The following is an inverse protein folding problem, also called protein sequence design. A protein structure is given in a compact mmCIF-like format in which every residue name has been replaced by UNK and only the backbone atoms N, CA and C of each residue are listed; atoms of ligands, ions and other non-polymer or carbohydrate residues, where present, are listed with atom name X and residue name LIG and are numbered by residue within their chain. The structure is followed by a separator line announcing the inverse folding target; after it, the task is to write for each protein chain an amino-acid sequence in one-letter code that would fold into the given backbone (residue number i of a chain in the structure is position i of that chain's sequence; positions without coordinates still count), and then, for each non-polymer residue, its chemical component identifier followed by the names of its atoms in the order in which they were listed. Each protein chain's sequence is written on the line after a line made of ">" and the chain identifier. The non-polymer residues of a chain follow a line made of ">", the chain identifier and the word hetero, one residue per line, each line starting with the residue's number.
data_IF_982407317143
#
_entry.id   IF_982407317143
#
_cell.length_a   1.000
_cell.length_b   1.000
_cell.length_c   1.000
_cell.angle_alpha   90.00
_cell.angle_beta   90.00
_cell.angle_gamma   90.00
#
_symmetry.space_group_name_H-M   'P 1'
#
loop_
_entity.id
_entity.type
_entity.pdbx_description
1 polymer ?
#
# COMPACT_ATOMS: atom_id res chain seq x y z
N UNK A 1 24.57 -17.99 12.52
CA UNK A 1 23.13 -19.14 12.54
C UNK A 1 22.59 -18.41 11.72
N UNK A 2 21.82 -19.17 10.32
CA UNK A 2 20.97 -18.32 9.61
C UNK A 2 19.65 -18.47 9.93
N UNK A 3 18.71 -17.57 10.29
CA UNK A 3 17.49 -17.77 10.61
C UNK A 3 16.62 -18.00 9.76
N UNK A 4 16.13 -18.95 9.86
CA UNK A 4 15.24 -19.65 9.06
C UNK A 4 13.49 -19.42 9.04
N UNK A 5 14.14 -18.19 8.04
CA UNK A 5 12.46 -17.13 7.72
C UNK A 5 11.59 -18.14 7.26
N UNK A 6 10.94 -19.28 7.16
CA UNK A 6 10.43 -20.30 6.61
C UNK A 6 9.54 -20.65 7.59
N UNK A 7 8.54 -20.65 8.41
CA UNK A 7 7.73 -21.32 8.84
C UNK A 7 6.20 -20.97 9.18
N UNK A 8 5.84 -19.98 8.41
CA UNK A 8 4.78 -19.77 8.18
C UNK A 8 4.04 -20.73 7.81
N UNK A 9 3.09 -21.32 8.02
CA UNK A 9 2.48 -22.62 6.76
C UNK A 9 1.18 -23.17 7.77
N UNK A 10 0.36 -23.36 7.42
CA UNK A 10 -0.57 -23.86 7.64
C UNK A 10 -0.34 -25.87 8.07
N UNK A 11 -0.52 -26.29 9.35
CA UNK A 11 -0.91 -27.02 9.99
C UNK A 11 -1.79 -28.04 10.26
N UNK A 12 -3.06 -27.80 9.88
CA UNK A 12 -4.28 -28.82 9.11
C UNK A 12 -4.34 -28.72 7.70
N UNK A 13 -4.27 -29.82 7.19
CA UNK A 13 -4.59 -29.78 5.29
C UNK A 13 -6.22 -29.52 5.46
N UNK A 14 -7.09 -29.11 6.21
CA UNK A 14 -8.83 -28.74 6.23
C UNK A 14 -8.80 -26.75 6.50
N UNK A 15 -6.85 -26.20 6.22
CA UNK A 15 -7.18 -24.88 6.53
C UNK A 15 -7.81 -24.47 5.60
N UNK A 16 -7.88 -24.52 4.03
CA UNK A 16 -8.62 -24.10 3.17
C UNK A 16 -10.10 -24.02 3.02
N UNK A 17 -10.53 -24.87 3.43
CA UNK A 17 -11.65 -25.12 3.91
C UNK A 17 -12.15 -24.73 4.92
N UNK A 18 -11.42 -24.38 6.14
CA UNK A 18 -11.99 -23.74 7.41
C UNK A 18 -11.85 -22.06 7.15
N UNK A 19 -10.99 -21.23 5.98
CA UNK A 19 -10.83 -20.05 5.87
C UNK A 19 -12.16 -19.61 4.64
N UNK A 20 -12.40 -20.78 4.15
CA UNK A 20 -13.55 -20.72 2.77
C UNK A 20 -15.04 -20.13 4.04
N UNK A 21 -14.60 -21.06 5.10
CA UNK A 21 -15.59 -21.26 6.06
C UNK A 21 -15.97 -20.00 6.62
N UNK A 22 -14.95 -18.60 6.79
CA UNK A 22 -14.76 -17.59 7.15
C UNK A 22 -14.59 -18.28 9.10
N UNK A 23 -13.51 -19.16 9.40
CA UNK A 23 -13.54 -19.53 10.48
C UNK A 23 -11.89 -18.52 11.06
N UNK A 24 -11.61 -18.08 10.37
CA UNK A 24 -10.19 -17.21 10.57
C UNK A 24 -10.77 -16.17 11.22
N UNK A 25 -11.75 -15.51 11.41
CA UNK A 25 -12.75 -14.99 12.29
C UNK A 25 -13.05 -15.35 13.32
N UNK A 26 -13.90 -16.15 13.10
CA UNK A 26 -14.84 -16.99 14.27
C UNK A 26 -14.09 -17.50 15.21
N UNK A 27 -12.54 -18.42 14.91
CA UNK A 27 -12.21 -18.92 15.94
C UNK A 27 -10.41 -18.88 15.71
N UNK A 28 -9.91 -18.29 16.83
CA UNK A 28 -8.50 -17.95 17.21
C UNK A 28 -7.76 -19.36 17.45
N UNK A 29 -8.26 -20.66 17.18
CA UNK A 29 -7.03 -21.96 17.35
C UNK A 29 -6.87 -22.04 15.83
N UNK A 30 -8.27 -21.78 14.31
CA UNK A 30 -7.49 -21.22 13.24
C UNK A 30 -6.82 -20.37 12.46
N UNK A 31 -6.47 -19.76 13.64
CA UNK A 31 -5.77 -18.32 13.24
C UNK A 31 -4.30 -19.02 13.27
N UNK A 32 -4.23 -19.52 14.65
CA UNK A 32 -2.77 -20.35 14.95
C UNK A 32 -2.68 -21.29 14.14
N UNK A 33 -3.29 -22.54 13.65
CA UNK A 33 -3.22 -23.45 13.16
C UNK A 33 -3.15 -23.35 11.79
N UNK A 34 -4.10 -21.86 11.03
CA UNK A 34 -3.79 -22.09 9.71
C UNK A 34 -3.20 -20.80 9.38
N UNK A 35 -2.13 -20.13 9.79
CA UNK A 35 -2.35 -18.75 9.69
C UNK A 35 -1.60 -18.40 8.07
N UNK A 36 -1.32 -19.39 7.20
CA UNK A 36 -1.21 -18.73 5.66
C UNK A 36 -2.32 -19.00 5.17
N UNK A 37 -3.55 -19.92 5.74
CA UNK A 37 -4.79 -19.82 4.81
C UNK A 37 -5.55 -18.86 5.55
N UNK A 38 -5.37 -18.03 6.93
CA UNK A 38 -5.80 -17.03 6.93
C UNK A 38 -4.94 -15.75 6.69
N UNK A 39 -4.13 -15.98 5.82
CA UNK A 39 -3.33 -14.58 5.62
C UNK A 39 -2.55 -13.89 6.61
N UNK A 40 -2.28 -14.62 7.75
CA UNK A 40 -1.41 -14.26 8.71
C UNK A 40 -0.07 -13.99 8.87
N UNK A 41 0.24 -14.49 7.90
CA UNK A 41 2.03 -14.80 7.46
C UNK A 41 2.38 -13.55 7.29
N UNK A 42 3.85 -13.23 7.91
CA UNK A 42 4.43 -11.97 7.42
C UNK A 42 4.80 -12.03 6.57
N UNK A 43 5.19 -12.88 4.93
CA UNK A 43 5.65 -13.10 4.03
C UNK A 43 4.11 -12.15 2.95
N UNK A 44 3.16 -12.72 3.88
CA UNK A 44 1.88 -12.44 3.07
C UNK A 44 1.71 -10.72 3.57
N UNK A 45 1.84 -10.55 4.41
CA UNK A 45 1.60 -9.03 5.04
C UNK A 45 2.81 -7.67 4.34
N UNK A 46 3.79 -8.36 3.98
CA UNK A 46 4.85 -7.69 3.17
C UNK A 46 4.59 -7.20 1.75
N UNK A 47 3.45 -7.44 1.16
CA UNK A 47 2.88 -7.26 0.15
C UNK A 47 1.37 -6.92 -0.15
N UNK A 48 1.21 -5.95 0.75
CA UNK A 48 -0.05 -5.34 1.35
C UNK A 48 -0.66 -4.12 0.87
N UNK A 49 0.23 -3.29 1.33
CA UNK A 49 -0.03 -1.82 1.15
C UNK A 49 0.49 -1.53 0.08
N UNK A 50 0.06 -2.28 -1.09
CA UNK A 50 -0.36 -1.13 -2.38
C UNK A 50 -1.09 -0.34 -1.95
N UNK A 51 -1.47 0.81 -1.18
CA UNK A 51 -1.48 2.02 -1.04
C UNK A 51 -2.29 2.05 -2.68
N UNK A 52 -3.48 2.11 -2.92
CA UNK A 52 -3.82 1.69 -4.60
C UNK A 52 -3.22 3.33 -4.69
N UNK A 53 -1.83 3.23 -5.95
CA UNK A 53 -1.02 3.99 -6.40
C UNK A 53 -2.09 4.68 -7.95
N UNK A 54 -3.54 3.74 -7.80
CA UNK A 54 -4.37 3.78 -8.97
C UNK A 54 -5.01 5.24 -8.48
N UNK A 55 -5.05 6.00 -7.16
CA UNK A 55 -5.68 6.67 -6.39
C UNK A 55 -5.07 8.17 -6.82
N UNK A 56 -3.95 8.03 -6.91
CA UNK A 56 -3.48 9.03 -6.49
C UNK A 56 -2.73 9.59 -8.11
N UNK A 57 -3.65 10.01 -9.49
CA UNK A 57 -3.49 10.54 -10.44
C UNK A 57 -4.49 12.14 -10.43
N UNK A 58 -3.72 12.50 -11.05
CA UNK A 58 -4.27 13.92 -11.94
C UNK A 58 -5.41 13.75 -12.70
N UNK A 59 -6.59 14.10 -12.31
CA UNK A 59 -8.07 14.11 -12.64
C UNK A 59 -8.11 15.02 -14.05
N UNK A 60 -7.71 16.34 -14.02
CA UNK A 60 -7.93 17.10 -14.80
C UNK A 60 -6.50 17.45 -16.14
N UNK A 61 -6.19 17.19 -17.05
CA UNK A 61 -5.50 17.57 -18.01
C UNK A 61 -4.88 18.86 -17.69
N UNK A 62 -5.25 19.74 -17.00
CA UNK A 62 -4.72 21.11 -17.00
C UNK A 62 -3.63 21.40 -15.26
N UNK A 63 -3.47 19.96 -14.79
CA UNK A 63 -3.53 19.54 -13.15
C UNK A 63 -1.80 20.42 -13.75
N UNK A 64 -0.65 20.52 -14.66
CA UNK A 64 0.35 21.06 -14.56
C UNK A 64 0.31 22.09 -14.90
N UNK A 65 -0.67 23.29 -15.71
CA UNK A 65 -0.85 24.69 -15.50
C UNK A 65 -0.87 25.06 -14.46
N UNK A 66 -2.20 24.03 -13.90
CA UNK A 66 -2.33 24.86 -12.59
C UNK A 66 -1.68 24.83 -10.87
N UNK A 67 -1.11 24.25 -10.89
CA UNK A 67 0.56 23.41 -10.18
C UNK A 67 1.38 24.66 -10.36
N UNK A 68 1.66 24.80 -11.89
CA UNK A 68 2.60 25.50 -12.04
C UNK A 68 2.89 27.16 -11.99
N UNK A 69 1.11 27.43 -11.78
CA UNK A 69 0.65 28.95 -11.34
C UNK A 69 0.47 29.04 -9.63
N UNK A 70 0.89 27.73 -9.01
CA UNK A 70 0.69 27.72 -7.59
C UNK A 70 -0.45 27.96 -6.88
N UNK A 71 -1.80 26.86 -7.94
CA UNK A 71 -3.37 27.09 -7.30
C UNK A 71 -3.08 25.52 -6.48
N UNK A 72 -2.30 24.76 -6.39
CA UNK A 72 -2.07 24.18 -5.68
C UNK A 72 -2.09 24.17 -4.01
N UNK A 73 -1.84 25.59 -3.70
CA UNK A 73 -1.57 26.38 -2.26
C UNK A 73 -2.76 27.06 -2.24
N UNK A 74 -3.46 27.88 -3.42
CA UNK A 74 -4.62 28.64 -3.35
C UNK A 74 -5.82 27.51 -3.06
N UNK A 75 -5.89 26.51 -3.87
CA UNK A 75 -7.50 26.30 -3.84
C UNK A 75 -7.48 24.54 -3.95
N UNK A 76 -7.87 24.24 -2.48
CA UNK A 76 -8.32 22.79 -2.41
C UNK A 76 -8.68 21.87 -3.21
N UNK A 77 -9.61 22.91 -3.91
CA UNK A 77 -10.18 21.96 -5.24
C UNK A 77 -8.76 21.44 -6.16
N UNK A 78 -8.25 22.25 -6.28
CA UNK A 78 -6.95 21.88 -7.31
C UNK A 78 -6.37 20.45 -6.74
N UNK A 79 -5.88 20.57 -5.17
CA UNK A 79 -5.43 19.46 -4.58
C UNK A 79 -5.89 18.20 -4.70
N UNK A 80 -7.26 18.31 -4.56
CA UNK A 80 -8.44 16.73 -4.51
C UNK A 80 -8.32 16.52 -6.31
N UNK A 81 -7.98 17.44 -7.25
CA UNK A 81 -8.41 16.78 -8.33
C UNK A 81 -7.19 16.54 -9.32
N UNK A 82 -5.84 17.48 -8.65
CA UNK A 82 -4.57 17.14 -8.91
C UNK A 82 -3.57 16.58 -7.87
N UNK A 83 -3.69 15.71 -7.30
CA UNK A 83 -2.84 15.23 -6.31
C UNK A 83 -1.73 15.04 -6.82
N UNK A 84 -1.13 14.77 -7.98
CA UNK A 84 -0.29 14.15 -8.29
C UNK A 84 0.75 15.17 -8.70
N UNK A 85 0.26 16.31 -9.77
CA UNK A 85 0.48 17.81 -9.88
C UNK A 85 1.33 18.83 -8.61
N UNK A 86 0.36 18.52 -7.51
CA UNK A 86 0.35 18.75 -6.16
C UNK A 86 1.71 18.36 -5.49
N UNK A 87 1.80 17.24 -5.92
CA UNK A 87 2.73 16.27 -4.87
C UNK A 87 2.31 15.97 -4.08
N UNK A 88 1.02 15.78 -3.66
CA UNK A 88 0.46 15.05 -2.84
C UNK A 88 0.51 13.56 -2.59
N UNK A 89 0.97 12.85 -3.36
CA UNK A 89 1.37 11.49 -3.54
C UNK A 89 2.13 10.44 -2.91
N UNK A 90 1.61 9.97 -1.54
CA UNK A 90 2.54 9.06 -0.40
C UNK A 90 3.57 8.51 -1.54
N UNK A 91 3.52 8.68 -2.66
CA UNK A 91 5.05 7.74 -3.30
C UNK A 91 5.67 8.32 -3.90
N UNK A 92 5.59 9.66 -4.36
CA UNK A 92 6.46 10.68 -5.04
C UNK A 92 7.45 11.71 -3.78
N UNK A 93 7.64 10.67 -2.54
CA UNK A 93 8.54 11.60 -0.91
C UNK A 93 9.60 10.37 -1.59
N UNK A 94 10.04 9.78 -2.03
CA UNK A 94 11.40 9.03 -1.77
C UNK A 94 11.91 9.18 -3.60
N UNK A 95 11.77 9.85 -4.56
CA UNK A 95 12.58 9.99 -5.95
C UNK A 95 13.30 11.07 -6.04
N UNK A 96 14.18 11.71 -5.20
CA UNK A 96 15.34 12.65 -5.60
C UNK A 96 15.43 14.05 -5.66
N UNK A 97 15.21 14.68 -4.45
CA UNK A 97 15.43 16.17 -4.46
C UNK A 97 16.91 15.81 -4.78
N UNK A 98 17.78 16.02 -5.96
CA UNK A 98 19.33 15.80 -6.17
C UNK A 98 18.89 17.23 -7.19
N UNK A 99 18.76 18.35 -6.26
CA UNK A 99 19.36 19.78 -7.20
C UNK A 99 20.18 19.90 -5.74
N UNK A 100 21.63 20.16 -6.39
CA UNK A 100 22.49 21.41 -5.77
C UNK A 100 23.77 21.11 -7.07
N UNK A 101 23.67 22.23 -8.20
CA UNK A 101 24.74 22.52 -8.92
C UNK A 101 26.16 22.96 -8.21
N UNK A 102 26.80 22.28 -8.36
CA UNK A 102 28.26 23.03 -7.80
C UNK A 102 29.41 23.65 -9.44
N UNK A 103 29.32 24.64 -9.38
CA UNK A 103 29.85 25.74 -9.82
C UNK A 103 31.41 25.40 -10.28
#
# INVERSE_FOLDING_TARGET
>A
KKQDNNRCRDENPECEILANRGECDKNDDTQIMCPRSCMLCPDQQTVGKKQDNNRCRDENPECEILANRGECDKNDDTQIMCPRSCMLCPDQQTVGKKQDNNR
#
